data_IF_099030731313
#
_entry.id   IF_099030731313
#
_cell.length_a   1.000
_cell.length_b   1.000
_cell.length_c   1.000
_cell.angle_alpha   90.00
_cell.angle_beta   90.00
_cell.angle_gamma   90.00
#
_symmetry.space_group_name_H-M   'P 1'
#
loop_
_entity.id
_entity.type
_entity.pdbx_description
1 polymer ?
#
# COMPACT_ATOMS: atom_id res chain seq x y z
N UNK A 1 3.04 35.44 37.08
CA UNK A 1 3.88 35.34 38.31
C UNK A 1 4.08 33.90 38.18
N UNK A 2 5.00 33.63 38.03
CA UNK A 2 7.02 32.63 37.99
C UNK A 2 6.22 31.54 38.66
N UNK A 3 6.58 29.90 38.65
CA UNK A 3 8.21 30.22 38.82
C UNK A 3 8.64 28.96 37.62
N UNK A 4 9.51 28.62 37.30
CA UNK A 4 10.21 27.59 36.38
C UNK A 4 11.57 27.12 37.84
N UNK A 5 11.82 26.35 37.82
CA UNK A 5 12.94 25.69 38.86
C UNK A 5 13.37 24.81 37.63
N UNK A 6 14.55 25.00 37.34
CA UNK A 6 16.23 23.99 36.71
C UNK A 6 16.78 23.47 37.41
N UNK A 7 16.75 22.02 37.83
CA UNK A 7 17.75 21.36 38.65
C UNK A 7 18.52 20.44 37.05
N UNK A 8 19.95 20.72 37.54
CA UNK A 8 20.86 19.81 36.78
C UNK A 8 20.98 18.61 37.43
N UNK A 9 21.40 17.45 36.58
CA UNK A 9 22.54 16.42 36.80
C UNK A 9 22.99 16.06 36.35
N UNK A 10 24.55 15.63 36.37
CA UNK A 10 25.16 15.13 34.98
C UNK A 10 25.57 13.86 35.47
N UNK A 11 26.05 13.29 34.00
CA UNK A 11 25.78 11.59 33.70
C UNK A 11 26.93 11.00 34.17
N UNK A 12 26.38 9.35 34.41
CA UNK A 12 27.04 8.56 34.73
C UNK A 12 27.01 6.93 33.63
N UNK A 13 28.37 7.03 33.05
CA UNK A 13 28.72 5.59 32.96
C UNK A 13 28.14 4.24 32.22
N UNK A 14 28.68 3.99 30.78
CA UNK A 14 28.54 3.22 30.19
C UNK A 14 29.55 2.19 30.45
N UNK A 15 29.63 1.16 30.64
CA UNK A 15 30.38 -0.05 31.08
C UNK A 15 30.70 -0.31 29.24
N UNK A 16 32.19 -1.23 29.19
CA UNK A 16 33.02 -0.92 27.95
C UNK A 16 33.01 -2.40 26.38
N UNK A 17 33.06 -1.50 25.38
CA UNK A 17 33.45 -2.48 24.39
C UNK A 17 34.58 -4.11 24.77
N UNK A 18 34.17 -4.59 24.23
CA UNK A 18 35.22 -6.09 24.06
C UNK A 18 35.12 -6.20 22.52
N UNK A 19 36.45 -5.73 21.69
CA UNK A 19 36.70 -6.02 20.75
C UNK A 19 37.82 -7.26 20.91
N UNK A 20 37.30 -8.18 19.70
CA UNK A 20 37.43 -9.43 18.81
C UNK A 20 39.12 -8.63 18.00
N UNK A 21 40.33 -9.22 18.24
CA UNK A 21 41.51 -8.86 17.74
C UNK A 21 40.90 -9.51 16.41
N UNK A 22 41.81 -8.52 15.24
CA UNK A 22 42.00 -9.02 14.10
C UNK A 22 43.32 -9.89 13.92
N UNK A 23 43.05 -11.29 13.53
CA UNK A 23 44.19 -12.07 13.20
C UNK A 23 44.22 -12.21 11.66
N UNK A 24 45.33 -11.35 11.72
CA UNK A 24 46.14 -11.80 10.04
C UNK A 24 46.46 -12.69 10.07
N UNK A 25 46.28 -13.45 8.33
CA UNK A 25 46.91 -14.43 8.06
C UNK A 25 47.98 -14.29 7.34
N UNK A 26 49.21 -14.78 8.17
CA UNK A 26 50.08 -14.41 7.26
C UNK A 26 50.34 -15.49 6.51
N UNK A 27 50.89 -15.92 5.88
CA UNK A 27 51.20 -17.30 5.25
C UNK A 27 52.64 -16.90 5.21
N UNK A 28 53.16 -18.02 6.07
CA UNK A 28 55.06 -18.36 6.07
C UNK A 28 55.27 -19.48 5.08
N UNK A 29 55.73 -19.06 3.80
CA UNK A 29 56.38 -20.38 3.47
C UNK A 29 57.92 -20.79 3.68
N UNK A 30 57.83 -21.88 4.45
CA UNK A 30 59.24 -22.73 4.23
C UNK A 30 59.09 -23.92 3.49
N UNK A 31 60.79 -24.41 3.15
CA UNK A 31 61.03 -25.02 1.84
C UNK A 31 60.89 -26.57 1.70
N UNK A 32 61.21 -26.68 0.40
CA UNK A 32 60.88 -28.08 -0.10
C UNK A 32 62.36 -29.29 0.28
N UNK A 33 62.03 -29.70 1.08
CA UNK A 33 63.18 -31.20 0.92
C UNK A 33 62.56 -32.38 -0.33
N UNK A 34 63.62 -32.45 -0.42
CA UNK A 34 64.25 -33.42 -2.05
C UNK A 34 63.63 -34.83 -1.89
N UNK A 35 63.57 -35.57 -2.48
CA UNK A 35 62.82 -37.32 -2.05
C UNK A 35 64.11 -38.35 -2.05
N UNK A 36 63.84 -39.47 -0.95
CA UNK A 36 64.38 -39.85 -0.65
C UNK A 36 63.76 -41.51 -0.62
N UNK A 37 64.83 -42.29 -1.87
CA UNK A 37 64.10 -43.44 -2.59
C UNK A 37 64.43 -44.91 -1.34
N UNK A 38 63.73 -45.56 -0.96
CA UNK A 38 63.53 -46.39 -0.32
C UNK A 38 62.82 -47.04 0.13
N UNK A 39 61.80 -48.23 -1.30
CA UNK A 39 60.84 -48.95 -1.00
C UNK A 39 61.40 -50.31 -0.15
N UNK A 40 60.87 -50.71 0.86
CA UNK A 40 60.38 -52.07 1.46
C UNK A 40 58.95 -52.23 2.03
N UNK A 41 58.00 -53.35 1.82
CA UNK A 41 56.98 -52.87 2.45
C UNK A 41 56.92 -53.59 4.00
N UNK A 42 56.01 -53.02 4.41
CA UNK A 42 55.60 -53.71 5.99
C UNK A 42 54.07 -52.55 6.09
N UNK A 43 52.97 -53.40 5.77
CA UNK A 43 51.85 -53.45 6.35
C UNK A 43 51.09 -52.81 7.00
N UNK A 44 50.98 -51.35 6.90
CA UNK A 44 49.75 -50.82 8.09
C UNK A 44 48.73 -51.42 8.13
N UNK A 45 48.44 -52.01 9.40
CA UNK A 45 46.66 -52.05 9.73
C UNK A 45 45.91 -50.11 9.41
N UNK A 46 44.72 -51.09 8.67
CA UNK A 46 44.28 -49.68 8.70
C UNK A 46 43.01 -49.43 9.62
N UNK A 47 43.80 -48.45 10.23
CA UNK A 47 42.97 -47.13 11.01
C UNK A 47 41.97 -46.51 10.30
N UNK A 48 41.06 -47.45 10.29
CA UNK A 48 39.35 -47.25 9.80
C UNK A 48 39.33 -45.65 10.63
N UNK A 49 39.50 -44.41 10.48
CA UNK A 49 38.76 -43.54 11.12
C UNK A 49 37.61 -43.59 10.91
N UNK A 50 36.45 -44.08 12.03
CA UNK A 50 35.21 -44.12 12.15
C UNK A 50 35.01 -42.28 12.66
N UNK A 51 34.93 -41.57 11.68
CA UNK A 51 34.03 -40.48 12.09
C UNK A 51 32.86 -40.95 12.39
N UNK A 52 32.64 -41.53 13.61
CA UNK A 52 31.47 -41.40 14.35
C UNK A 52 31.07 -39.64 14.39
N UNK A 53 30.97 -39.33 13.52
CA UNK A 53 30.02 -37.68 13.36
C UNK A 53 28.84 -37.95 14.27
N UNK A 54 29.09 -38.08 15.22
CA UNK A 54 27.86 -37.33 16.12
C UNK A 54 27.15 -36.34 16.10
N UNK A 55 26.37 -37.10 14.46
CA UNK A 55 24.93 -36.66 14.38
C UNK A 55 24.06 -36.29 15.68
N UNK A 56 23.91 -35.00 16.54
CA UNK A 56 24.15 -34.98 17.62
C UNK A 56 22.21 -34.66 17.57
N UNK A 57 21.69 -35.73 18.73
CA UNK A 57 20.43 -36.18 18.83
C UNK A 57 19.45 -35.14 18.89
N UNK A 58 19.97 -33.80 18.98
CA UNK A 58 19.14 -32.38 19.25
C UNK A 58 19.65 -30.99 18.43
N UNK A 59 18.21 -31.31 17.84
CA UNK A 59 18.09 -29.77 16.78
C UNK A 59 17.32 -28.99 18.04
N UNK A 60 18.42 -28.43 18.92
CA UNK A 60 17.84 -27.84 19.91
C UNK A 60 16.51 -26.23 19.74
N UNK A 61 17.99 -25.69 18.50
CA UNK A 61 17.49 -24.53 17.83
C UNK A 61 16.13 -24.31 17.04
N UNK A 62 15.74 -25.95 16.78
CA UNK A 62 14.74 -26.10 15.64
C UNK A 62 13.42 -26.45 16.34
N UNK A 63 13.56 -27.14 17.77
CA UNK A 63 12.81 -27.46 18.85
C UNK A 63 12.74 -25.64 19.41
N UNK A 64 13.09 -25.07 20.03
CA UNK A 64 13.39 -23.84 20.33
C UNK A 64 12.48 -23.09 19.64
N UNK A 65 12.85 -23.36 18.40
CA UNK A 65 11.72 -22.22 16.85
C UNK A 65 10.50 -22.63 17.32
N UNK A 66 9.86 -23.96 17.23
CA UNK A 66 9.23 -24.59 16.71
C UNK A 66 7.91 -24.83 18.64
N UNK A 67 8.71 -24.42 19.21
CA UNK A 67 8.00 -23.96 20.74
C UNK A 67 7.75 -22.47 20.80
N UNK A 68 8.65 -21.74 20.29
CA UNK A 68 8.58 -20.67 20.65
C UNK A 68 7.02 -19.69 19.57
N UNK A 69 7.13 -20.92 18.00
CA UNK A 69 6.10 -20.66 17.15
C UNK A 69 4.72 -20.98 17.99
N UNK A 70 4.46 -22.04 18.48
CA UNK A 70 3.65 -22.54 18.93
C UNK A 70 2.77 -21.88 20.77
N UNK A 71 4.17 -21.14 20.64
CA UNK A 71 3.56 -20.49 22.44
C UNK A 71 3.14 -19.49 21.75
N UNK A 72 3.22 -18.83 20.67
CA UNK A 72 2.89 -17.27 19.66
C UNK A 72 1.37 -17.54 18.76
N UNK A 73 1.61 -18.83 18.56
CA UNK A 73 0.27 -19.28 18.26
C UNK A 73 -1.04 -18.92 18.76
N UNK A 74 -2.14 -17.79 17.60
CA UNK A 74 -2.97 -17.86 18.08
C UNK A 74 -4.58 -18.37 17.60
N UNK A 75 -5.47 -18.81 18.20
CA UNK A 75 -6.97 -19.13 17.61
C UNK A 75 -7.91 -17.44 16.78
N UNK A 76 -8.02 -17.66 15.31
CA UNK A 76 -8.15 -16.28 14.64
C UNK A 76 -9.52 -16.66 13.76
N UNK A 77 -10.77 -16.00 14.37
CA UNK A 77 -11.80 -16.51 13.38
C UNK A 77 -11.83 -14.83 12.38
N UNK A 78 -12.31 -15.16 11.17
CA UNK A 78 -12.27 -14.20 10.20
C UNK A 78 -13.77 -14.54 9.99
N UNK A 79 -13.68 -13.07 10.04
CA UNK A 79 -15.64 -12.99 9.35
C UNK A 79 -15.48 -12.12 8.05
N UNK A 80 -15.98 -12.90 7.08
CA UNK A 80 -15.55 -12.21 6.05
C UNK A 80 -14.56 -13.03 4.88
N UNK A 81 -14.54 -14.20 4.57
CA UNK A 81 -13.75 -14.71 3.38
C UNK A 81 -13.61 -14.68 2.53
N UNK A 82 -13.56 -13.69 2.14
CA UNK A 82 -13.33 -12.83 0.24
C UNK A 82 -12.10 -13.18 0.21
N UNK A 83 -12.25 -12.17 -1.00
CA UNK A 83 -10.39 -12.27 -1.42
C UNK A 83 -8.87 -11.57 -0.60
N UNK A 84 -9.65 -10.90 0.24
CA UNK A 84 -8.87 -10.26 1.52
C UNK A 84 -8.59 -11.47 2.34
N UNK A 85 -9.67 -11.74 2.91
CA UNK A 85 -9.64 -12.45 4.21
C UNK A 85 -8.99 -14.22 3.53
N UNK A 86 -9.18 -14.34 2.48
CA UNK A 86 -8.31 -15.41 2.15
C UNK A 86 -6.78 -14.97 1.84
N UNK A 87 -6.46 -14.09 1.58
CA UNK A 87 -5.40 -13.28 1.06
C UNK A 87 -4.89 -13.18 2.49
N UNK A 88 -5.11 -12.88 3.71
CA UNK A 88 -4.48 -12.91 4.99
C UNK A 88 -4.50 -14.41 5.61
N UNK A 89 -5.84 -15.27 5.27
CA UNK A 89 -5.94 -16.70 6.36
C UNK A 89 -4.42 -17.08 5.59
N UNK A 90 -3.74 -17.13 4.27
CA UNK A 90 -2.75 -17.94 3.77
C UNK A 90 -1.49 -17.47 4.83
N UNK A 91 -1.17 -16.66 5.19
CA UNK A 91 -0.14 -16.22 6.14
C UNK A 91 -0.09 -16.64 7.70
N UNK A 92 -1.62 -16.28 7.65
CA UNK A 92 -1.68 -16.68 9.06
C UNK A 92 -1.69 -18.23 9.17
N UNK A 93 -1.83 -18.83 8.34
CA UNK A 93 -2.06 -20.52 8.55
C UNK A 93 -0.20 -21.12 8.85
N UNK A 94 0.42 -20.28 7.22
CA UNK A 94 1.88 -20.69 7.68
C UNK A 94 2.91 -19.96 8.60
N UNK A 95 1.54 -19.10 9.33
CA UNK A 95 2.88 -18.61 10.65
C UNK A 95 2.43 -19.68 11.86
N UNK A 96 1.66 -20.63 11.37
CA UNK A 96 0.81 -21.48 12.14
C UNK A 96 0.17 -21.23 13.49
N UNK A 97 -1.15 -20.33 13.06
CA UNK A 97 -1.97 -20.12 13.80
C UNK A 97 -3.11 -20.96 13.36
N UNK A 98 -4.24 -21.46 14.40
CA UNK A 98 -5.36 -22.11 13.97
C UNK A 98 -6.20 -21.09 13.06
N UNK A 99 -6.73 -21.09 12.11
CA UNK A 99 -7.52 -19.71 11.48
C UNK A 99 -9.29 -20.74 11.53
N UNK A 100 -10.18 -19.94 11.54
CA UNK A 100 -11.33 -20.18 11.80
C UNK A 100 -11.85 -19.41 10.44
N UNK A 101 -12.98 -19.65 9.61
CA UNK A 101 -13.34 -18.62 8.78
C UNK A 101 -15.09 -18.89 9.20
N UNK A 102 -15.59 -18.03 8.60
CA UNK A 102 -17.32 -17.76 8.76
C UNK A 102 -17.49 -16.27 7.18
N UNK A 103 -18.14 -17.00 6.42
CA UNK A 103 -18.59 -15.97 5.73
C UNK A 103 -20.40 -16.19 4.79
N UNK A 104 -20.56 -15.01 4.33
CA UNK A 104 -22.47 -15.06 3.60
C UNK A 104 -22.01 -15.85 2.60
N UNK A 105 -21.26 -16.31 2.30
CA UNK A 105 -20.78 -16.98 0.51
C UNK A 105 -20.20 -18.22 1.16
N UNK A 106 -20.42 -19.80 0.34
CA UNK A 106 -19.84 -21.18 0.95
C UNK A 106 -18.60 -20.85 0.33
N UNK A 107 -17.39 -20.86 1.15
CA UNK A 107 -16.14 -20.68 1.02
C UNK A 107 -15.49 -22.84 1.27
N UNK A 108 -16.11 -23.26 1.68
CA UNK A 108 -15.93 -24.44 2.55
C UNK A 108 -14.38 -25.10 1.97
N UNK A 109 -14.60 -25.38 0.00
CA UNK A 109 -13.84 -25.96 -0.37
C UNK A 109 -12.14 -25.23 -0.25
N UNK A 110 -12.57 -24.07 -0.36
CA UNK A 110 -11.18 -22.83 -0.38
C UNK A 110 -10.51 -23.10 0.59
N UNK A 111 -11.35 -22.57 2.08
CA UNK A 111 -10.94 -22.89 2.91
C UNK A 111 -10.32 -23.69 3.38
N UNK A 112 -11.04 -25.39 3.19
CA UNK A 112 -9.96 -26.33 3.15
C UNK A 112 -8.86 -26.55 3.03
N UNK A 113 -8.27 -26.14 1.31
CA UNK A 113 -7.48 -26.38 0.51
C UNK A 113 -5.92 -25.25 1.07
N UNK A 114 -6.71 -24.22 1.80
CA UNK A 114 -6.04 -23.16 2.44
C UNK A 114 -5.08 -23.85 4.42
N UNK A 115 -6.19 -24.79 4.75
CA UNK A 115 -5.94 -25.31 5.93
C UNK A 115 -6.46 -24.45 6.69
N UNK A 116 -7.58 -23.82 6.80
CA UNK A 116 -9.24 -22.86 7.65
C UNK A 116 -9.98 -24.10 7.65
N UNK A 117 -10.68 -24.19 9.24
CA UNK A 117 -11.59 -24.32 9.15
C UNK A 117 -13.28 -23.45 8.94
N UNK A 118 -13.79 -23.82 7.92
CA UNK A 118 -14.79 -22.82 7.84
C UNK A 118 -16.64 -23.80 8.65
N UNK A 119 -16.92 -22.13 9.03
CA UNK A 119 -18.49 -22.44 9.80
C UNK A 119 -19.23 -21.74 8.48
N UNK A 120 -20.47 -22.31 8.23
CA UNK A 120 -21.50 -21.73 7.60
C UNK A 120 -22.50 -21.01 8.72
N UNK A 121 -22.60 -20.85 9.51
CA UNK A 121 -23.50 -20.93 11.11
C UNK A 121 -22.37 -19.90 11.76
N UNK A 122 -22.03 -18.59 12.21
CA UNK A 122 -20.94 -17.52 12.94
C UNK A 122 -21.63 -17.99 14.51
N UNK A 123 -22.61 -19.00 14.64
CA UNK A 123 -22.39 -19.56 16.33
C UNK A 123 -21.99 -20.47 16.36
N UNK A 124 -21.73 -21.49 15.26
CA UNK A 124 -20.65 -22.64 15.52
C UNK A 124 -19.51 -21.74 15.62
N UNK A 125 -18.54 -21.00 14.63
CA UNK A 125 -17.33 -20.38 15.13
C UNK A 125 -17.38 -19.66 16.40
N UNK A 126 -18.51 -18.98 16.81
CA UNK A 126 -18.02 -18.97 18.08
C UNK A 126 -18.11 -19.46 19.14
N UNK A 127 -18.21 -20.60 18.83
CA UNK A 127 -18.41 -21.41 20.04
C UNK A 127 -16.90 -22.19 20.30
N UNK A 128 -16.42 -22.08 18.92
CA UNK A 128 -14.81 -22.62 18.98
C UNK A 128 -13.56 -21.45 19.83
N UNK A 129 -14.40 -20.52 20.20
CA UNK A 129 -13.75 -19.59 21.09
C UNK A 129 -12.61 -19.17 20.72
N UNK A 130 -12.41 -18.47 19.25
CA UNK A 130 -11.31 -17.67 18.67
C UNK A 130 -10.84 -16.71 20.09
N UNK A 131 -9.70 -16.27 19.81
CA UNK A 131 -8.91 -15.75 20.85
C UNK A 131 -8.83 -13.96 20.07
N UNK A 132 -9.00 -14.14 19.11
CA UNK A 132 -9.21 -13.23 18.07
C UNK A 132 -10.10 -12.95 16.95
N UNK A 133 -11.09 -12.02 16.45
CA UNK A 133 -12.32 -12.15 15.80
C UNK A 133 -11.51 -11.13 14.79
N UNK A 134 -11.32 -11.56 13.39
CA UNK A 134 -11.16 -10.73 12.16
C UNK A 134 -12.14 -10.13 11.72
N UNK A 135 -12.57 -8.53 11.52
CA UNK A 135 -13.72 -8.82 11.05
C UNK A 135 -13.16 -7.79 9.42
N UNK A 136 -13.30 -9.16 8.40
CA UNK A 136 -12.41 -8.98 6.69
C UNK A 136 -13.94 -8.96 5.70
N UNK A 137 -15.27 -8.05 5.98
CA UNK A 137 -16.39 -7.98 5.43
C UNK A 137 -16.26 -6.51 4.66
N UNK A 138 -16.81 -6.17 3.43
CA UNK A 138 -16.54 -5.10 2.66
C UNK A 138 -17.64 -3.93 3.78
N UNK A 139 -16.83 -2.69 3.81
CA UNK A 139 -17.19 -1.46 4.47
C UNK A 139 -18.53 -1.20 4.98
N UNK A 140 -19.21 -1.38 3.53
CA UNK A 140 -20.85 -1.41 3.30
C UNK A 140 -21.61 -2.68 4.13
N UNK A 141 -21.00 -3.65 4.18
CA UNK A 141 -22.07 -4.65 4.63
C UNK A 141 -22.02 -4.64 6.23
N UNK A 142 -19.93 -4.43 6.58
CA UNK A 142 -19.95 -4.65 8.06
C UNK A 142 -20.69 -4.08 9.19
N UNK A 143 -21.46 -2.89 9.47
CA UNK A 143 -22.67 -2.33 10.23
C UNK A 143 -23.95 -3.50 10.65
N UNK A 144 -24.10 -4.17 9.14
CA UNK A 144 -25.06 -5.00 9.38
C UNK A 144 -24.77 -6.34 9.90
N UNK A 145 -23.66 -7.12 9.36
CA UNK A 145 -23.03 -8.00 10.09
C UNK A 145 -22.51 -8.03 11.81
N UNK A 146 -21.74 -6.64 11.85
CA UNK A 146 -21.67 -6.72 13.34
C UNK A 146 -22.79 -6.72 14.38
N UNK A 147 -23.94 -5.82 13.96
CA UNK A 147 -25.07 -6.00 14.27
C UNK A 147 -26.18 -6.90 14.44
N UNK A 148 -25.72 -8.00 13.73
CA UNK A 148 -26.49 -9.74 13.81
C UNK A 148 -25.42 -10.55 14.56
N UNK A 149 -24.13 -10.36 14.98
CA UNK A 149 -22.86 -11.12 15.31
C UNK A 149 -23.01 -11.87 16.47
N UNK A 150 -23.15 -13.20 16.74
CA UNK A 150 -23.39 -13.21 18.42
C UNK A 150 -22.30 -13.32 18.91
N UNK A 151 -22.03 -11.80 19.50
CA UNK A 151 -21.00 -11.94 20.62
C UNK A 151 -21.38 -12.28 21.98
N UNK A 152 -22.49 -12.58 22.09
CA UNK A 152 -22.78 -13.69 23.45
C UNK A 152 -21.92 -14.78 23.78
N UNK A 153 -21.47 -15.77 22.18
CA UNK A 153 -20.87 -16.81 22.73
C UNK A 153 -19.69 -16.99 22.66
N UNK A 154 -19.03 -15.90 22.83
CA UNK A 154 -17.58 -15.42 22.84
C UNK A 154 -16.98 -15.75 24.23
N UNK A 155 -15.89 -15.31 24.50
CA UNK A 155 -15.28 -15.25 25.86
C UNK A 155 -14.83 -13.51 25.93
N UNK A 156 -15.15 -12.80 27.09
CA UNK A 156 -15.45 -11.55 27.12
C UNK A 156 -14.21 -10.67 26.98
N UNK A 157 -13.09 -11.71 26.70
CA UNK A 157 -11.41 -11.30 26.17
C UNK A 157 -11.36 -11.11 24.92
N UNK A 158 -12.03 -11.88 24.21
CA UNK A 158 -11.60 -11.84 22.67
C UNK A 158 -11.36 -10.43 22.06
N UNK A 159 -10.31 -10.61 21.45
CA UNK A 159 -9.58 -9.47 20.65
C UNK A 159 -10.74 -8.71 19.28
N UNK A 160 -11.43 -8.12 18.82
CA UNK A 160 -12.05 -7.80 17.86
C UNK A 160 -11.42 -6.79 16.91
N UNK A 161 -10.92 -7.35 15.61
CA UNK A 161 -9.78 -6.42 14.80
C UNK A 161 -10.91 -6.45 13.62
N UNK A 162 -10.37 -4.96 12.69
CA UNK A 162 -10.92 -4.56 11.64
C UNK A 162 -9.89 -4.76 10.84
N UNK A 163 -9.99 -4.85 9.18
CA UNK A 163 -9.02 -4.78 8.54
C UNK A 163 -9.63 -3.79 7.35
N UNK A 164 -10.69 -2.86 7.36
CA UNK A 164 -11.15 -1.91 6.66
C UNK A 164 -10.30 -1.13 6.06
N UNK A 165 -10.67 -0.52 4.92
CA UNK A 165 -9.76 0.43 4.49
C UNK A 165 -9.82 1.99 4.63
N UNK A 166 -10.60 2.12 5.61
CA UNK A 166 -11.46 3.33 6.68
C UNK A 166 -11.70 2.95 8.33
N UNK A 167 -11.07 3.92 8.83
CA UNK A 167 -11.10 3.77 10.46
C UNK A 167 -11.78 4.47 11.43
N UNK A 168 -12.09 5.68 11.04
CA UNK A 168 -13.23 6.07 11.85
C UNK A 168 -14.42 5.72 12.40
N UNK A 169 -15.09 4.80 11.28
CA UNK A 169 -16.44 4.21 10.74
C UNK A 169 -16.23 2.63 11.84
N UNK A 170 -15.05 1.62 11.58
CA UNK A 170 -15.26 0.25 12.14
C UNK A 170 -15.16 0.52 13.77
N UNK A 171 -13.98 1.82 14.37
CA UNK A 171 -13.83 2.45 15.15
C UNK A 171 -15.27 2.42 16.24
N UNK A 172 -15.89 3.23 15.58
CA UNK A 172 -17.04 4.01 16.49
C UNK A 172 -18.22 2.96 16.12
N UNK A 173 -18.15 1.88 14.62
CA UNK A 173 -19.40 0.80 15.19
C UNK A 173 -18.63 -0.35 16.26
N UNK A 174 -17.37 -0.43 16.44
CA UNK A 174 -16.86 -1.11 17.40
C UNK A 174 -17.14 -0.71 19.13
N UNK A 175 -17.27 0.26 19.14
CA UNK A 175 -17.13 1.11 20.33
C UNK A 175 -18.43 0.99 20.71
N UNK A 176 -19.78 1.35 19.64
CA UNK A 176 -21.27 1.58 19.97
C UNK A 176 -21.93 -0.36 20.11
N UNK A 177 -21.26 -0.79 19.71
CA UNK A 177 -21.99 -2.48 19.43
C UNK A 177 -21.45 -3.62 20.60
N UNK A 178 -19.74 -3.46 20.36
CA UNK A 178 -19.23 -4.48 21.58
C UNK A 178 -19.16 -4.40 23.05
N UNK A 179 -19.26 -5.52 23.75
CA UNK A 179 -19.35 -5.33 24.91
C UNK A 179 -18.03 -4.80 25.70
N UNK A 180 -18.09 -3.73 27.03
CA UNK A 180 -17.08 -3.31 27.52
C UNK A 180 -15.73 -3.78 27.49
N UNK A 181 -16.08 -5.31 27.80
CA UNK A 181 -15.20 -6.14 28.32
C UNK A 181 -14.06 -7.12 26.94
N UNK A 182 -14.67 -6.53 25.56
CA UNK A 182 -13.75 -7.12 24.27
C UNK A 182 -13.05 -6.12 24.23
N UNK A 183 -11.50 -6.51 23.97
CA UNK A 183 -10.76 -5.52 23.36
C UNK A 183 -11.06 -5.54 21.59
N UNK A 184 -10.33 -4.22 21.28
CA UNK A 184 -10.39 -3.22 19.94
C UNK A 184 -9.64 -2.93 19.72
N UNK A 185 -8.71 -3.60 18.58
CA UNK A 185 -7.79 -3.31 18.06
C UNK A 185 -8.06 -2.50 15.74
N UNK A 186 -8.12 -1.37 15.48
CA UNK A 186 -8.63 -1.14 14.48
C UNK A 186 -7.07 -1.30 13.58
N UNK A 187 -7.16 -2.22 12.14
CA UNK A 187 -6.10 -1.95 11.59
C UNK A 187 -6.52 -1.39 10.05
N UNK A 188 -5.40 -1.59 9.30
CA UNK A 188 -5.16 -1.46 7.36
C UNK A 188 -3.57 -1.84 7.32
N UNK A 189 -3.70 -3.41 6.79
CA UNK A 189 -2.57 -3.40 5.92
C UNK A 189 -2.77 -2.85 4.95
N UNK A 190 -1.86 -1.52 4.47
CA UNK A 190 -2.09 -0.89 3.38
C UNK A 190 -2.03 -1.55 1.76
N UNK A 191 -2.20 -2.61 1.74
CA UNK A 191 -2.08 -3.48 0.74
C UNK A 191 -2.88 -4.47 0.90
N UNK A 192 -3.23 -5.52 -0.33
CA UNK A 192 -3.99 -6.54 -0.65
C UNK A 192 -3.44 -7.48 -1.44
N UNK A 193 -3.96 -8.76 -2.11
CA UNK A 193 -3.72 -9.72 -2.90
C UNK A 193 -2.85 -9.02 -4.33
N UNK A 194 -3.08 -7.81 -4.86
CA UNK A 194 -2.40 -7.24 -5.92
C UNK A 194 -1.51 -7.12 -5.40
N UNK A 195 -0.95 -5.99 -4.29
CA UNK A 195 0.34 -5.35 -4.22
C UNK A 195 0.75 -5.97 -2.96
N UNK A 196 0.56 -6.55 -2.32
CA UNK A 196 1.10 -7.71 -1.32
C UNK A 196 1.16 -9.22 -1.51
N UNK A 197 1.48 -9.63 -3.03
CA UNK A 197 1.35 -10.73 -3.30
C UNK A 197 2.85 -11.69 -3.44
N UNK A 198 3.90 -10.64 -3.78
CA UNK A 198 5.29 -12.09 -3.34
C UNK A 198 5.76 -11.50 -1.95
N UNK A 199 5.29 -10.42 -1.23
CA UNK A 199 6.33 -10.43 0.00
C UNK A 199 5.40 -8.96 0.62
N UNK A 200 5.54 -8.83 2.05
CA UNK A 200 5.02 -7.93 2.85
C UNK A 200 6.49 -7.15 3.42
N UNK A 201 7.30 -7.28 3.19
CA UNK A 201 8.61 -6.30 3.31
C UNK A 201 8.33 -5.31 3.18
N UNK A 202 8.56 -4.30 4.36
CA UNK A 202 8.29 -2.91 4.05
C UNK A 202 6.90 -2.26 3.55
N UNK A 203 6.15 -2.89 3.00
CA UNK A 203 4.72 -2.62 3.17
C UNK A 203 3.87 -1.99 4.52
N UNK A 204 3.36 -0.65 4.69
CA UNK A 204 3.19 0.00 5.81
C UNK A 204 1.80 -1.12 6.47
N UNK A 205 1.59 -1.25 7.48
CA UNK A 205 0.65 -2.03 8.40
C UNK A 205 0.26 -0.92 9.45
N UNK A 206 -1.37 -0.11 9.22
CA UNK A 206 -1.15 0.74 10.11
C UNK A 206 -2.06 0.46 11.20
N UNK A 207 -1.88 0.81 12.05
CA UNK A 207 -2.72 0.20 13.70
C UNK A 207 -3.05 1.06 14.48
N UNK A 208 -4.38 1.23 15.28
CA UNK A 208 -4.96 1.66 16.43
C UNK A 208 -5.25 0.91 17.59
N UNK A 209 -4.86 1.23 18.37
CA UNK A 209 -5.10 0.27 19.98
C UNK A 209 -6.46 1.29 21.08
N UNK A 210 -7.33 0.99 19.65
CA UNK A 210 -8.92 1.82 20.52
C UNK A 210 -9.00 1.46 21.89
N UNK A 211 -8.98 0.34 22.42
CA UNK A 211 -9.58 -0.61 23.63
C UNK A 211 -8.54 -1.87 23.82
N UNK A 212 -7.80 -1.74 24.57
CA UNK A 212 -6.80 -2.78 24.74
C UNK A 212 -6.62 -2.65 26.38
N UNK A 213 -7.48 -3.60 27.02
CA UNK A 213 -7.59 -4.28 29.10
C UNK A 213 -6.18 -3.85 29.25
N UNK A 214 -5.85 -3.71 29.96
CA UNK A 214 -4.57 -3.22 31.01
C UNK A 214 -4.03 -4.79 31.53
N UNK A 215 -4.84 -5.38 31.20
CA UNK A 215 -4.09 -6.81 32.28
C UNK A 215 -3.33 -7.71 31.14
N UNK A 216 -2.07 -8.45 31.78
CA UNK A 216 -1.24 -8.35 31.01
C UNK A 216 -1.54 -9.52 29.43
N UNK A 217 -2.12 -10.09 29.88
CA UNK A 217 -3.13 -11.70 28.97
C UNK A 217 -3.40 -10.84 27.66
N UNK A 218 -4.19 -9.62 27.82
CA UNK A 218 -4.74 -8.91 26.90
C UNK A 218 -3.99 -8.27 25.68
N UNK A 219 -3.04 -7.29 26.63
CA UNK A 219 -1.48 -6.61 25.91
C UNK A 219 -1.03 -8.07 24.95
N UNK A 220 -0.79 -9.14 26.14
CA UNK A 220 -0.24 -10.01 24.72
C UNK A 220 -0.72 -10.35 23.67
N UNK A 221 -2.14 -10.98 23.89
CA UNK A 221 -2.51 -11.27 23.03
C UNK A 221 -2.54 -9.98 21.61
N UNK A 222 -2.81 -9.00 21.95
CA UNK A 222 -2.62 -7.83 20.72
C UNK A 222 -0.98 -7.82 20.29
N UNK A 223 -0.38 -7.38 20.83
CA UNK A 223 1.28 -7.96 20.37
C UNK A 223 1.56 -9.29 19.60
N UNK A 224 0.92 -10.13 20.09
CA UNK A 224 0.72 -11.21 19.49
C UNK A 224 0.19 -11.47 17.78
N UNK A 225 -0.86 -10.52 17.54
CA UNK A 225 -1.55 -10.37 16.58
C UNK A 225 -0.85 -9.80 15.72
N UNK A 226 -0.50 -8.45 16.50
CA UNK A 226 0.30 -7.12 15.45
C UNK A 226 1.65 -8.12 15.29
N UNK A 227 2.28 -9.01 15.79
CA UNK A 227 3.51 -9.49 15.62
C UNK A 227 3.23 -10.64 14.08
N UNK A 228 2.59 -10.66 13.99
CA UNK A 228 2.05 -11.65 12.83
C UNK A 228 2.52 -10.72 11.35
N UNK A 229 2.19 -9.36 11.79
CA UNK A 229 2.30 -8.77 10.31
C UNK A 229 4.03 -7.94 10.38
N UNK A 230 4.42 -7.67 11.73
CA UNK A 230 5.89 -7.45 11.59
C UNK A 230 6.94 -8.50 11.37
N UNK A 231 6.88 -9.84 11.73
CA UNK A 231 7.43 -10.61 10.84
C UNK A 231 7.33 -11.05 9.95
N UNK A 232 6.46 -11.06 9.20
CA UNK A 232 6.42 -10.49 7.25
C UNK A 232 7.24 -9.16 6.99
N UNK A 233 8.12 -8.58 7.73
CA UNK A 233 8.59 -7.61 7.70
C UNK A 233 7.83 -6.17 7.50
N UNK A 234 6.63 -6.43 7.63
CA UNK A 234 6.02 -4.75 7.44
C UNK A 234 6.17 -3.71 8.26
N UNK A 235 6.43 -2.78 7.93
CA UNK A 235 6.90 -1.25 8.54
C UNK A 235 5.38 -1.06 9.35
N UNK A 236 5.86 -1.28 10.39
CA UNK A 236 4.17 -0.89 11.29
C UNK A 236 4.66 0.22 12.14
N UNK A 237 3.09 1.09 11.75
CA UNK A 237 2.81 2.44 11.97
C UNK A 237 1.60 2.39 12.50
N UNK A 238 1.93 2.99 14.25
CA UNK A 238 0.69 3.57 15.04
C UNK A 238 0.16 4.48 14.56
N UNK A 239 -0.86 4.69 14.74
CA UNK A 239 -1.58 5.98 14.35
C UNK A 239 -3.01 5.83 14.79
N UNK A 240 -4.03 7.24 15.03
CA UNK A 240 -5.05 7.13 15.44
C UNK A 240 -5.99 7.09 14.33
N UNK A 241 -7.52 6.40 14.41
CA UNK A 241 -7.90 6.33 13.37
C UNK A 241 -8.07 7.70 12.65
N UNK A 242 -8.46 8.96 13.01
CA UNK A 242 -8.91 9.64 12.50
C UNK A 242 -7.82 10.64 11.92
N UNK A 243 -6.54 10.33 12.11
CA UNK A 243 -5.30 11.02 11.63
C UNK A 243 -4.84 10.05 10.03
N UNK A 244 -5.67 8.66 10.26
CA UNK A 244 -5.63 7.48 9.12
C UNK A 244 -6.24 7.93 8.15
N UNK A 245 -7.94 8.60 8.70
CA UNK A 245 -8.72 8.74 7.28
C UNK A 245 -8.36 10.03 6.62
N UNK A 246 -7.44 11.14 7.33
CA UNK A 246 -7.24 12.21 6.96
C UNK A 246 -6.22 12.31 5.54
N UNK A 247 -5.35 11.17 6.71
CA UNK A 247 -3.91 11.04 4.99
C UNK A 247 -4.47 9.57 4.00
N UNK A 248 -5.35 8.89 4.29
CA UNK A 248 -5.65 7.89 3.52
C UNK A 248 -6.75 8.64 2.25
N UNK A 249 -7.47 9.98 3.05
CA UNK A 249 -8.25 10.51 2.03
C UNK A 249 -7.15 11.51 0.81
N UNK A 250 -6.36 11.90 1.46
CA UNK A 250 -5.18 12.45 0.23
C UNK A 250 -4.76 11.60 -0.83
N UNK A 251 -4.40 10.36 -0.11
CA UNK A 251 -3.57 9.47 -0.67
C UNK A 251 -4.56 8.00 -1.21
N UNK A 252 -4.78 6.99 -0.26
CA UNK A 252 -5.77 6.13 -1.60
C UNK A 252 -6.77 6.29 -2.05
N UNK A 253 -7.67 7.24 -1.45
CA UNK A 253 -9.12 7.71 -1.69
C UNK A 253 -8.51 8.44 -3.29
N UNK A 254 -7.68 9.33 -3.58
CA UNK A 254 -7.32 10.35 -4.76
C UNK A 254 -6.64 9.32 -5.58
N UNK A 255 -5.77 8.29 -5.32
CA UNK A 255 -5.57 7.49 -6.28
C UNK A 255 -6.25 6.18 -6.64
N UNK A 256 -7.23 5.37 -5.70
CA UNK A 256 -8.56 4.88 -6.46
C UNK A 256 -9.47 5.90 -7.17
N UNK A 257 -9.71 7.42 -7.19
CA UNK A 257 -10.45 8.01 -8.04
C UNK A 257 -9.64 8.42 -9.08
N UNK A 258 -8.25 8.35 -9.38
CA UNK A 258 -7.60 9.01 -10.74
C UNK A 258 -7.55 7.52 -11.40
N UNK A 259 -7.63 6.51 -11.00
CA UNK A 259 -7.28 4.88 -11.40
C UNK A 259 -8.58 4.96 -12.13
N UNK A 260 -9.78 4.94 -11.28
CA UNK A 260 -11.28 4.75 -12.29
C UNK A 260 -11.56 6.03 -13.08
N UNK A 261 -11.05 6.95 -12.71
CA UNK A 261 -11.21 7.88 -14.15
C UNK A 261 -10.56 7.62 -15.24
N UNK A 262 -9.25 7.53 -15.23
CA UNK A 262 -8.21 6.69 -16.39
C UNK A 262 -8.50 5.35 -16.39
N UNK A 263 -9.29 4.29 -15.82
CA UNK A 263 -10.59 3.49 -16.28
C UNK A 263 -11.51 3.84 -17.68
N UNK A 264 -12.38 4.57 -17.06
CA UNK A 264 -13.37 5.47 -17.57
C UNK A 264 -12.58 6.10 -19.04
N UNK A 265 -11.90 6.33 -19.15
CA UNK A 265 -11.00 7.44 -19.89
C UNK A 265 -10.72 6.38 -21.19
N UNK A 266 -10.27 5.00 -20.69
CA UNK A 266 -10.05 3.84 -21.55
C UNK A 266 -9.03 4.21 -21.75
N UNK A 267 -7.85 4.12 -21.23
CA UNK A 267 -6.11 4.18 -21.67
C UNK A 267 -6.09 2.98 -22.33
N UNK A 268 -5.31 3.24 -23.57
CA UNK A 268 -5.13 1.94 -24.55
C UNK A 268 -3.23 2.23 -24.07
N UNK A 269 -2.34 1.10 -24.48
CA UNK A 269 -0.95 0.48 -24.33
C UNK A 269 -0.71 1.45 -25.90
N UNK A 270 0.05 2.19 -26.01
CA UNK A 270 0.87 1.99 -27.53
C UNK A 270 2.49 1.55 -27.72
N UNK A 271 2.65 1.42 -28.76
CA UNK A 271 4.43 1.34 -29.04
C UNK A 271 5.26 2.39 -28.24
N UNK A 272 4.60 4.25 -27.91
CA UNK A 272 5.54 4.65 -27.68
C UNK A 272 5.53 5.06 -26.38
N UNK A 273 4.85 4.33 -25.24
CA UNK A 273 4.37 4.77 -24.25
C UNK A 273 5.80 5.32 -23.19
N UNK A 274 5.41 6.35 -22.60
CA UNK A 274 6.68 6.49 -21.63
C UNK A 274 6.33 5.79 -20.48
N UNK A 275 7.70 6.11 -19.77
CA UNK A 275 7.61 5.46 -18.29
C UNK A 275 6.59 5.75 -16.50
N UNK A 276 6.20 7.26 -17.21
CA UNK A 276 5.03 7.59 -16.87
C UNK A 276 4.13 7.03 -16.90
N UNK A 277 3.71 6.92 -18.62
CA UNK A 277 2.22 6.10 -18.97
C UNK A 277 2.12 4.65 -18.43
N UNK A 278 3.52 4.29 -18.59
CA UNK A 278 3.27 2.60 -17.86
C UNK A 278 2.79 2.53 -16.73
N UNK A 279 3.44 3.24 -15.77
CA UNK A 279 2.92 3.12 -14.21
C UNK A 279 1.29 3.92 -14.67
N UNK A 280 1.40 4.81 -15.28
CA UNK A 280 -0.77 4.79 -15.35
C UNK A 280 -1.50 3.97 -15.42
N UNK A 281 -1.07 3.11 -16.60
CA UNK A 281 -1.65 1.54 -16.73
C UNK A 281 -1.72 0.62 -15.79
N UNK A 282 -0.58 0.81 -15.33
CA UNK A 282 -0.53 -0.30 -13.82
C UNK A 282 -1.62 0.46 -12.75
N UNK A 283 -1.30 1.78 -13.02
CA UNK A 283 -2.69 2.13 -11.73
C UNK A 283 -3.91 1.55 -11.97
N UNK A 284 -4.34 1.75 -13.38
CA UNK A 284 -5.06 1.31 -14.01
C UNK A 284 -5.54 -0.11 -13.32
N UNK A 285 -4.71 -1.02 -14.12
CA UNK A 285 -4.84 -2.62 -13.65
C UNK A 285 -4.65 -2.35 -12.28
N UNK A 286 -4.14 -1.99 -11.00
CA UNK A 286 -3.91 -2.48 -9.56
C UNK A 286 -5.51 -1.87 -9.02
N UNK A 287 -6.20 -1.16 -9.34
CA UNK A 287 -7.26 -0.30 -8.92
C UNK A 287 -8.46 -0.98 -9.81
N UNK A 288 -8.59 -1.60 -10.93
CA UNK A 288 -9.85 -1.89 -11.44
C UNK A 288 -9.96 -3.53 -10.63
N UNK A 289 -8.62 -4.00 -10.03
CA UNK A 289 -8.72 -5.23 -9.60
C UNK A 289 -9.77 -5.31 -8.14
N UNK A 290 -9.74 -3.93 -8.00
CA UNK A 290 -10.28 -3.69 -6.53
C UNK A 290 -12.29 -3.68 -6.85
N UNK A 291 -13.02 -3.85 -6.33
CA UNK A 291 -14.46 -3.94 -6.62
C UNK A 291 -15.17 -1.89 -6.39
N UNK A 292 -15.96 -1.93 -7.41
CA UNK A 292 -16.74 -0.58 -7.18
C UNK A 292 -17.22 -0.06 -5.45
N UNK A 293 -17.82 -1.34 -5.02
CA UNK A 293 -18.26 -1.19 -3.40
C UNK A 293 -17.21 -0.73 -2.46
N UNK A 294 -15.99 -1.35 -2.83
CA UNK A 294 -14.95 -1.30 -1.52
C UNK A 294 -14.53 0.60 -1.79
N UNK A 295 -14.33 1.19 -3.57
CA UNK A 295 -14.27 2.85 -3.70
C UNK A 295 -15.06 3.38 -2.76
N UNK A 296 -16.45 2.82 -3.69
CA UNK A 296 -17.38 3.54 -2.76
C UNK A 296 -17.96 3.78 -1.47
N UNK A 297 -17.23 2.63 -0.34
CA UNK A 297 -16.69 2.24 0.79
C UNK A 297 -15.71 3.65 1.24
N UNK A 298 -14.56 3.67 0.79
CA UNK A 298 -13.89 4.83 1.20
C UNK A 298 -14.88 6.32 0.89
N UNK A 299 -15.44 6.25 -0.09
CA UNK A 299 -16.36 7.59 -0.30
C UNK A 299 -17.04 8.18 0.90
N UNK A 300 -18.01 6.93 1.19
CA UNK A 300 -18.81 7.23 1.87
C UNK A 300 -18.85 7.37 3.96
N UNK A 301 -17.80 6.57 3.63
CA UNK A 301 -17.39 6.53 5.25
C UNK A 301 -15.94 6.53 5.90
N UNK A 302 -15.55 8.31 4.49
CA UNK A 302 -14.63 8.96 5.28
C UNK A 302 -14.65 10.50 5.02
N UNK A 303 -15.20 11.02 5.95
CA UNK A 303 -15.75 12.24 6.07
C UNK A 303 -14.44 13.18 5.08
N UNK A 304 -13.52 13.08 5.14
CA UNK A 304 -12.63 13.69 4.29
C UNK A 304 -12.40 13.46 3.00
N UNK A 305 -13.21 12.62 2.27
CA UNK A 305 -13.18 12.25 0.94
C UNK A 305 -13.83 13.48 -0.04
N UNK A 306 -14.94 13.69 1.10
CA UNK A 306 -15.75 14.76 -0.18
C UNK A 306 -14.54 16.24 -0.44
N UNK A 307 -13.90 16.64 0.38
CA UNK A 307 -12.68 17.73 0.18
C UNK A 307 -11.81 17.27 -0.70
N UNK A 308 -11.40 16.38 -0.92
CA UNK A 308 -10.64 15.76 -1.68
C UNK A 308 -10.69 15.34 -3.36
N UNK A 309 -11.82 14.96 -3.35
CA UNK A 309 -13.15 14.65 -4.58
C UNK A 309 -12.83 16.37 -5.33
N UNK A 310 -13.52 17.40 -4.43
CA UNK A 310 -13.80 18.66 -4.98
C UNK A 310 -12.60 19.55 -5.14
N UNK A 311 -11.24 19.20 -4.43
CA UNK A 311 -10.05 19.34 -4.70
C UNK A 311 -9.58 19.28 -6.17
N UNK A 312 -9.50 17.84 -6.41
CA UNK A 312 -9.27 17.10 -7.76
C UNK A 312 -9.98 17.42 -8.48
N UNK A 313 -10.99 18.13 -8.78
CA UNK A 313 -11.98 19.02 -9.77
C UNK A 313 -11.90 20.06 -9.79
N UNK A 314 -11.23 20.75 -8.76
CA UNK A 314 -10.92 22.08 -8.83
C UNK A 314 -9.79 22.29 -9.89
N UNK A 315 -8.66 21.33 -9.27
CA UNK A 315 -7.50 21.50 -10.23
C UNK A 315 -7.15 21.02 -11.20
N UNK A 316 -8.57 20.08 -11.74
CA UNK A 316 -8.11 20.05 -13.49
C UNK A 316 -9.31 20.56 -13.98
N UNK A 317 -9.97 21.68 -13.58
CA UNK A 317 -10.90 22.29 -14.18
C UNK A 317 -9.74 23.81 -14.20
N UNK A 318 -8.82 24.27 -13.18
CA UNK A 318 -7.85 25.04 -13.31
C UNK A 318 -6.80 25.06 -14.54
N UNK A 319 -6.51 23.70 -14.55
CA UNK A 319 -5.17 23.19 -15.34
C UNK A 319 -5.79 23.48 -16.71
N UNK A 320 -7.30 23.70 -17.12
CA UNK A 320 -8.08 23.54 -18.03
C UNK A 320 -7.93 25.17 -18.37
N UNK A 321 -8.35 26.20 -17.24
CA UNK A 321 -8.69 27.25 -18.10
C UNK A 321 -6.83 28.01 -18.40
N UNK A 322 -6.09 27.56 -17.70
CA UNK A 322 -4.49 27.72 -17.98
C UNK A 322 -4.61 27.34 -18.81
N UNK A 323 -4.56 26.36 -19.80
CA UNK A 323 -4.57 25.82 -21.15
C UNK A 323 -5.18 26.68 -22.41
N UNK A 324 -6.20 26.99 -22.19
CA UNK A 324 -7.09 27.57 -23.13
C UNK A 324 -6.85 29.73 -22.80
N UNK A 325 -6.53 29.86 -22.10
CA UNK A 325 -6.24 31.18 -21.81
C UNK A 325 -4.56 31.46 -22.82
N UNK A 326 -3.58 30.26 -22.64
CA UNK A 326 -2.78 30.60 -23.39
C UNK A 326 -2.80 30.31 -24.75
N UNK A 327 -3.81 29.36 -24.73
CA UNK A 327 -4.42 28.99 -26.62
C UNK A 327 -5.16 30.68 -26.90
N UNK A 328 -6.09 31.36 -26.35
CA UNK A 328 -6.56 32.05 -26.46
C UNK A 328 -5.64 33.84 -26.76
N UNK A 329 -4.16 33.74 -26.07
CA UNK A 329 -3.73 34.86 -26.20
C UNK A 329 -2.29 34.64 -27.39
N UNK A 330 -2.08 33.10 -27.76
CA UNK A 330 -1.53 32.94 -28.64
C UNK A 330 -2.54 33.59 -30.38
N UNK A 331 -3.77 32.96 -30.20
CA UNK A 331 -5.06 33.35 -30.91
C UNK A 331 -5.02 34.62 -31.13
N UNK A 332 -5.01 35.89 -30.10
CA UNK A 332 -4.87 36.70 -30.21
C UNK A 332 -4.18 37.84 -30.87
N UNK A 333 -2.90 37.12 -30.42
CA UNK A 333 -1.71 37.68 -31.04
C UNK A 333 -1.64 37.81 -32.45
N UNK A 334 -1.45 36.24 -32.81
CA UNK A 334 -1.64 35.62 -34.10
C UNK A 334 -2.33 36.79 -34.98
N UNK A 335 -3.80 36.84 -34.70
CA UNK A 335 -4.79 37.32 -35.17
C UNK A 335 -4.66 39.41 -35.83
N UNK A 336 -4.24 39.66 -34.11
CA UNK A 336 -4.01 41.19 -34.02
C UNK A 336 -2.60 41.70 -34.43
N UNK A 337 -1.83 41.27 -34.02
CA UNK A 337 0.01 41.37 -34.17
C UNK A 337 0.45 41.39 -35.25
N UNK A 338 -0.84 40.62 -36.45
CA UNK A 338 -0.68 40.76 -37.81
C UNK A 338 -1.45 41.77 -38.25
N UNK A 339 -2.53 42.26 -37.61
CA UNK A 339 -3.00 43.63 -38.37
C UNK A 339 -1.85 44.69 -37.66
N UNK A 340 -1.28 44.93 -36.47
CA UNK A 340 -0.48 45.68 -35.58
C UNK A 340 0.55 45.95 -37.37
N UNK A 341 1.49 44.74 -37.11
CA UNK A 341 2.37 44.91 -38.46
C UNK A 341 1.76 45.47 -39.53
N UNK A 342 0.38 45.32 -40.35
CA UNK A 342 0.16 45.28 -41.38
C UNK A 342 0.09 46.94 -41.15
N UNK A 343 -0.81 47.71 -40.09
CA UNK A 343 -1.06 49.23 -39.72
C UNK A 343 0.42 49.93 -39.61
N UNK A 344 1.35 49.12 -39.18
CA UNK A 344 2.77 49.82 -38.68
C UNK A 344 3.58 49.92 -40.17
N UNK A 345 3.21 48.70 -40.90
CA UNK A 345 3.95 48.62 -42.55
C UNK A 345 3.35 49.64 -43.06
N UNK A 346 1.83 50.23 -42.72
CA UNK A 346 0.92 51.39 -44.29
C UNK A 346 1.48 52.55 -43.70
N UNK A 347 1.84 53.13 -42.49
CA UNK A 347 2.51 54.12 -42.07
C UNK A 347 3.82 54.52 -42.48
N UNK A 348 4.32 53.28 -42.28
CA UNK A 348 6.11 53.58 -42.96
C UNK A 348 6.09 53.74 -44.63
N UNK A 349 4.86 52.93 -45.17
CA UNK A 349 4.64 53.10 -46.84
C UNK A 349 4.40 54.31 -47.12
N UNK A 350 3.30 55.40 -46.57
CA UNK A 350 2.60 56.47 -46.38
C UNK A 350 3.31 57.77 -46.11
N UNK A 351 4.76 57.54 -46.15
CA UNK A 351 6.01 58.55 -45.66
C UNK A 351 6.91 58.42 -46.74
N UNK A 352 6.65 57.85 -48.24
CA UNK A 352 7.17 58.39 -49.05
C UNK A 352 6.90 58.22 -50.12
N UNK A 353 7.14 59.41 -50.82
CA UNK A 353 7.20 59.94 -52.09
C UNK A 353 6.76 59.51 -53.19
N UNK A 354 5.38 59.57 -53.82
CA UNK A 354 5.62 58.54 -55.53
C UNK A 354 6.56 58.60 -56.18
N UNK A 355 6.72 58.15 -56.99
CA UNK A 355 7.04 57.75 -58.47
C UNK A 355 6.49 56.16 -59.02
N UNK A 356 5.56 56.56 -59.97
CA UNK A 356 4.92 55.30 -60.71
C UNK A 356 6.18 54.61 -61.29
N UNK A 357 5.84 53.20 -61.60
CA UNK A 357 5.79 52.91 -63.09
C UNK A 357 4.87 51.26 -62.64
N UNK A 358 4.35 50.96 -63.59
CA UNK A 358 3.16 49.42 -63.65
C UNK A 358 4.42 48.19 -64.08
N UNK A 359 3.58 47.02 -63.40
CA UNK A 359 3.11 45.85 -63.92
C UNK A 359 2.67 44.56 -63.59
N UNK A 360 1.54 44.07 -63.39
CA UNK A 360 1.35 42.70 -63.68
C UNK A 360 0.99 41.63 -62.89
N UNK A 361 0.25 41.67 -62.41
CA UNK A 361 -0.81 40.27 -61.61
C UNK A 361 -0.14 39.23 -61.30
N UNK A 362 -0.43 38.87 -59.54
CA UNK A 362 -0.95 37.43 -59.57
C UNK A 362 -1.38 37.20 -58.14
N UNK A 363 -2.35 37.36 -57.41
CA UNK A 363 -2.48 37.27 -55.91
C UNK A 363 -3.87 36.56 -56.27
N UNK A 364 -3.92 35.00 -56.18
CA UNK A 364 -5.20 33.95 -56.05
C UNK A 364 -4.30 32.55 -55.69
N UNK A 365 -3.58 32.56 -54.28
CA UNK A 365 -3.45 31.80 -53.70
C UNK A 365 -3.65 31.84 -51.77
N UNK A 366 -3.20 32.69 -51.31
CA UNK A 366 -3.51 32.92 -50.25
C UNK A 366 -4.64 33.59 -49.13
N UNK A 367 -5.58 33.54 -49.95
CA UNK A 367 -7.29 34.07 -49.09
C UNK A 367 -7.75 32.28 -48.68
N UNK A 368 -7.88 31.84 -49.80
CA UNK A 368 -8.13 30.24 -49.36
C UNK A 368 -7.95 29.58 -48.33
N UNK A 369 -6.33 29.59 -47.82
CA UNK A 369 -5.93 28.87 -47.10
C UNK A 369 -6.01 29.77 -45.72
N UNK A 370 -6.17 30.83 -45.67
CA UNK A 370 -6.73 31.98 -44.58
C UNK A 370 -8.19 32.08 -43.91
N UNK A 371 -9.19 31.60 -45.05
CA UNK A 371 -9.87 31.18 -44.64
C UNK A 371 -10.60 30.14 -44.24
N UNK A 372 -9.70 29.04 -44.26
CA UNK A 372 -9.54 27.72 -44.12
C UNK A 372 -9.40 27.68 -42.58
N UNK A 373 -8.02 28.11 -42.48
CA UNK A 373 -7.70 28.29 -40.73
C UNK A 373 -8.49 28.74 -40.15
N UNK A 374 -9.49 30.07 -40.47
CA UNK A 374 -9.95 30.99 -39.43
C UNK A 374 -11.36 30.16 -39.15
N UNK A 375 -12.01 29.63 -40.18
CA UNK A 375 -13.35 28.86 -40.15
C UNK A 375 -13.10 27.56 -39.04
N UNK A 376 -11.33 27.16 -38.79
CA UNK A 376 -11.47 26.14 -38.28
C UNK A 376 -10.96 26.52 -36.44
N UNK A 377 -10.72 27.87 -36.55
CA UNK A 377 -11.12 28.16 -35.22
C UNK A 377 -11.82 28.78 -34.87
N UNK A 378 -12.87 29.55 -35.14
CA UNK A 378 -14.51 29.53 -35.34
C UNK A 378 -15.24 29.03 -35.14
N UNK A 379 -15.00 27.69 -35.88
CA UNK A 379 -16.00 26.56 -35.51
C UNK A 379 -15.30 25.65 -33.95
N UNK A 380 -13.84 26.08 -33.81
CA UNK A 380 -13.81 25.07 -32.33
C UNK A 380 -13.85 26.45 -31.35
N UNK A 381 -13.76 27.57 -31.43
CA UNK A 381 -14.67 28.79 -30.33
C UNK A 381 -15.75 28.42 -30.58
N UNK A 382 -16.62 28.39 -31.11
CA UNK A 382 -18.36 28.68 -31.05
C UNK A 382 -18.76 26.90 -30.79
N UNK A 383 -17.93 25.70 -30.26
CA UNK A 383 -18.60 24.40 -29.77
C UNK A 383 -17.86 24.15 -28.45
N UNK A 384 -17.51 25.61 -28.06
CA UNK A 384 -17.39 25.80 -26.45
C UNK A 384 -18.56 26.83 -25.98
#
# INVERSE_FOLDING_TARGET
>A
MLSFSFTQTKPSLLPPNLYPSSHSFSHSLLPPLKPDKNRTHLHLQSLTIQAIDAAQPFDYESQLKTHYQKSNALKIGIIGFGNYGQFLARSFVQQGHTVLAHSRSDYSKLAQEVGVSFFTDPNDLCEQHPEVVLLCTSIMSSEKVIKTFPFQRLLRNTLFVDVLSVKEFPRDLFLNYLPAEFDILCTHPMFGPQSGKDSWVGLPFVYDKVRIGDCGFRLNRCEKFLDIFAREGCRMVEMSCAEHDRDAAGSQFVTHTMGRVLEKFRLESSPINTKGYETLLNLVENTAGDSFELYYGLFMYNKNAMEQLERLDMAFEDLKKELFGNLHEVCRRQLFGSAERVEALREEEDAEPQELLSTGSQIGSNEDRRNGALKKVTKMVMLL
#
